data_IF_876391147108
#
_entry.id   IF_876391147108
#
_cell.length_a   1.000
_cell.length_b   1.000
_cell.length_c   1.000
_cell.angle_alpha   90.00
_cell.angle_beta   90.00
_cell.angle_gamma   90.00
#
_symmetry.space_group_name_H-M   'P 1'
#
loop_
_entity.id
_entity.type
_entity.pdbx_description
1 polymer ?
#
# COMPACT_ATOMS: atom_id res chain seq x y z
N UNK A 1 -18.30 -1.37 -8.28
CA UNK A 1 -17.04 -0.32 -7.34
C UNK A 1 -17.95 -0.92 -6.22
N UNK A 2 -17.49 -1.63 -4.94
CA UNK A 2 -17.80 -1.71 -4.08
C UNK A 2 -17.28 -0.64 -2.82
N UNK A 3 -18.48 -0.36 -1.79
CA UNK A 3 -17.32 1.10 -0.94
C UNK A 3 -16.87 0.56 -0.67
N UNK A 4 -16.17 -0.72 0.34
CA UNK A 4 -15.01 -1.26 0.93
C UNK A 4 -13.78 -0.76 0.34
N UNK A 5 -14.20 -1.18 -1.14
CA UNK A 5 -12.71 -1.34 -1.84
C UNK A 5 -12.78 0.17 -2.44
N UNK A 6 -13.13 1.01 -2.33
CA UNK A 6 -13.13 2.60 -2.30
C UNK A 6 -13.26 3.22 -0.59
N UNK A 7 -12.66 2.24 0.32
CA UNK A 7 -12.05 3.01 2.02
C UNK A 7 -10.82 3.60 1.09
N UNK A 8 -9.80 2.27 1.04
CA UNK A 8 -8.50 2.73 0.54
C UNK A 8 -7.67 4.18 -0.08
N UNK A 9 -8.57 3.93 -1.32
CA UNK A 9 -8.33 5.13 -2.15
C UNK A 9 -8.74 6.55 -1.81
N UNK A 10 -9.84 6.30 -0.88
CA UNK A 10 -10.10 7.78 -0.05
C UNK A 10 -9.52 8.42 0.77
N UNK A 11 -8.83 6.90 2.05
CA UNK A 11 -7.83 7.37 2.57
C UNK A 11 -6.45 7.84 1.95
N UNK A 12 -6.26 7.58 0.88
CA UNK A 12 -4.89 7.21 0.20
C UNK A 12 -5.14 9.12 -0.09
N UNK A 13 -6.40 9.66 -1.10
CA UNK A 13 -6.82 10.69 -1.31
C UNK A 13 -6.79 12.08 0.03
N UNK A 14 -7.51 11.55 1.38
CA UNK A 14 -7.29 11.94 2.58
C UNK A 14 -6.16 12.34 2.83
N UNK A 15 -5.35 11.56 2.84
CA UNK A 15 -3.69 11.84 3.81
C UNK A 15 -3.16 12.68 2.84
N UNK A 16 -3.23 12.90 1.40
CA UNK A 16 -2.59 13.80 0.49
C UNK A 16 -3.06 15.59 0.52
N UNK A 17 -4.17 15.33 0.68
CA UNK A 17 -5.10 16.44 1.00
C UNK A 17 -4.96 17.07 2.25
N UNK A 18 -4.83 16.34 3.47
CA UNK A 18 -4.78 16.92 4.78
C UNK A 18 -4.19 16.28 6.10
N UNK A 19 -3.38 15.09 5.64
CA UNK A 19 -2.17 15.14 6.29
C UNK A 19 -0.80 15.72 5.87
N UNK A 20 -0.11 14.93 6.93
CA UNK A 20 1.61 15.73 6.16
C UNK A 20 2.47 14.98 5.24
N UNK A 21 3.22 15.39 5.00
CA UNK A 21 4.26 14.64 4.76
C UNK A 21 4.79 13.37 5.03
N UNK A 22 4.98 13.68 6.13
CA UNK A 22 5.45 12.44 6.97
C UNK A 22 4.48 11.54 7.56
N UNK A 23 2.86 11.69 7.57
CA UNK A 23 2.01 10.70 7.87
C UNK A 23 2.10 10.21 6.23
N UNK A 24 1.95 10.86 5.21
CA UNK A 24 2.00 10.21 4.07
C UNK A 24 2.86 9.21 3.18
N UNK A 25 4.04 9.92 3.98
CA UNK A 25 5.73 9.00 3.93
C UNK A 25 5.42 7.49 4.15
N UNK A 26 5.23 7.90 5.98
CA UNK A 26 5.06 6.88 6.97
C UNK A 26 4.16 5.41 6.30
N UNK A 27 2.56 6.29 5.69
CA UNK A 27 1.60 5.35 5.25
C UNK A 27 1.90 4.43 4.04
N UNK A 28 2.60 5.14 2.95
CA UNK A 28 3.18 4.41 1.95
C UNK A 28 4.69 3.47 2.14
N UNK A 29 5.51 3.11 3.09
CA UNK A 29 6.92 2.91 2.98
C UNK A 29 6.35 1.59 3.99
N UNK A 30 5.40 0.91 4.41
CA UNK A 30 4.61 0.22 5.38
C UNK A 30 4.13 -0.27 4.13
N UNK A 31 2.99 0.23 3.50
CA UNK A 31 2.03 -0.28 2.51
C UNK A 31 2.54 -0.73 1.45
N UNK A 32 3.56 -0.53 0.42
CA UNK A 32 4.38 -1.08 -0.21
C UNK A 32 5.06 -2.01 -0.55
N UNK A 33 5.94 -2.20 1.00
CA UNK A 33 6.36 -3.34 0.68
C UNK A 33 5.44 -4.45 1.15
N UNK A 34 4.06 -4.62 1.97
CA UNK A 34 3.08 -5.30 1.98
C UNK A 34 2.79 -5.51 0.55
N UNK A 35 1.98 -4.72 -0.07
CA UNK A 35 1.89 -4.63 -1.44
C UNK A 35 2.78 -5.30 -2.48
N UNK A 36 4.28 -4.98 -2.69
CA UNK A 36 4.94 -5.18 -3.34
C UNK A 36 4.80 -7.46 -3.12
N UNK A 37 5.10 -7.23 -1.94
CA UNK A 37 5.04 -9.12 -1.47
C UNK A 37 3.96 -9.91 -2.27
N UNK A 38 2.77 -8.91 -1.86
CA UNK A 38 1.43 -9.85 -2.21
C UNK A 38 1.49 -9.59 -4.12
N UNK A 39 2.24 -8.56 -4.62
CA UNK A 39 2.16 -8.69 -6.43
C UNK A 39 2.92 -9.78 -6.89
N UNK A 40 4.40 -10.13 -6.00
CA UNK A 40 5.21 -11.26 -6.39
C UNK A 40 4.49 -12.69 -6.55
N UNK A 41 3.65 -13.07 -4.96
CA UNK A 41 2.87 -14.15 -4.83
C UNK A 41 1.77 -14.33 -6.47
N UNK A 42 0.88 -13.26 -5.95
CA UNK A 42 0.08 -13.45 -7.39
C UNK A 42 0.65 -13.49 -8.21
N UNK A 43 2.04 -12.50 -8.67
CA UNK A 43 2.30 -13.15 -10.48
C UNK A 43 2.85 -14.75 -10.41
N UNK A 44 3.14 -15.03 -9.09
CA UNK A 44 3.96 -16.28 -9.27
C UNK A 44 2.71 -17.85 -9.43
N UNK A 45 1.52 -17.17 -8.50
CA UNK A 45 0.11 -18.64 -8.46
C UNK A 45 -0.67 -18.06 -9.92
N UNK A 46 -0.63 -17.09 -10.55
CA UNK A 46 -1.39 -17.14 -11.74
C UNK A 46 -0.39 -17.55 -13.16
N UNK A 47 0.67 -17.83 -13.02
CA UNK A 47 1.53 -18.46 -14.07
C UNK A 47 1.70 -20.13 -13.39
N UNK A 48 1.80 -20.21 -12.35
CA UNK A 48 2.03 -21.84 -12.21
C UNK A 48 0.33 -22.68 -11.80
N UNK A 49 -0.47 -21.91 -11.60
CA UNK A 49 -2.32 -22.51 -11.57
C UNK A 49 -2.90 -22.29 -12.69
N UNK A 50 -2.94 -20.90 -13.44
CA UNK A 50 -3.44 -20.59 -14.61
C UNK A 50 -3.00 -20.06 -15.53
N UNK A 51 -1.86 -20.90 -15.80
CA UNK A 51 -0.64 -20.88 -16.95
C UNK A 51 -0.94 -19.01 -17.71
N UNK A 52 -0.96 -18.26 -16.97
CA UNK A 52 -0.73 -16.84 -17.69
C UNK A 52 0.70 -16.33 -17.99
N UNK A 53 0.63 -15.67 -19.64
CA UNK A 53 1.91 -15.45 -19.51
C UNK A 53 3.20 -14.31 -18.91
N UNK A 54 4.09 -14.13 -18.89
CA UNK A 54 4.96 -13.13 -18.38
C UNK A 54 4.35 -12.07 -18.76
N UNK A 55 3.80 -11.54 -19.80
CA UNK A 55 3.56 -10.37 -20.18
C UNK A 55 1.97 -10.17 -19.77
N UNK A 56 1.17 -10.89 -19.09
CA UNK A 56 -0.11 -10.83 -18.72
C UNK A 56 0.51 -10.54 -16.95
N UNK A 57 1.06 -10.97 -16.66
CA UNK A 57 1.27 -11.06 -15.49
C UNK A 57 2.50 -9.53 -15.03
N UNK A 58 2.94 -8.86 -15.90
CA UNK A 58 4.10 -8.07 -16.28
C UNK A 58 3.93 -6.79 -14.91
N UNK A 59 2.41 -6.24 -15.14
CA UNK A 59 2.45 -5.35 -13.78
C UNK A 59 2.72 -6.15 -12.03
N UNK A 60 2.01 -6.84 -12.01
CA UNK A 60 2.81 -7.15 -10.81
C UNK A 60 4.19 -8.02 -10.46
N UNK A 61 4.72 -8.41 -11.49
CA UNK A 61 6.29 -8.54 -11.29
C UNK A 61 6.82 -7.09 -11.28
N UNK A 62 6.32 -5.81 -11.60
CA UNK A 62 6.45 -4.69 -12.46
C UNK A 62 6.89 -3.94 -10.21
N UNK A 63 5.94 -4.31 -9.83
CA UNK A 63 5.66 -3.95 -8.18
C UNK A 63 5.96 -4.64 -7.23
N UNK A 64 6.28 -6.01 -7.49
CA UNK A 64 6.53 -7.21 -6.05
C UNK A 64 8.05 -6.62 -5.67
N UNK A 65 8.72 -5.49 -5.62
CA UNK A 65 9.92 -5.12 -5.22
C UNK A 65 9.65 -3.36 -5.05
N UNK A 66 9.80 -2.20 -4.07
CA UNK A 66 9.88 -1.46 -4.20
C UNK A 66 10.93 -0.91 -4.77
N UNK A 67 11.50 -0.05 -5.52
CA UNK A 67 12.79 0.81 -5.72
C UNK A 67 13.46 0.95 -4.70
N UNK A 68 14.65 0.11 -4.75
CA UNK A 68 15.63 0.39 -3.24
C UNK A 68 15.90 1.66 -2.47
N UNK A 69 16.16 3.22 -3.09
CA UNK A 69 16.19 4.24 -2.26
C UNK A 69 14.19 4.54 -1.59
N UNK A 70 13.35 3.52 -2.30
CA UNK A 70 12.27 4.52 -1.65
C UNK A 70 11.90 4.03 0.10
N UNK A 71 12.70 3.27 0.42
CA UNK A 71 12.72 3.26 2.07
C UNK A 71 13.51 4.07 2.81
N UNK A 72 14.48 4.88 2.33
CA UNK A 72 15.70 5.83 3.16
C UNK A 72 14.75 6.87 2.29
N UNK A 73 14.43 7.01 1.44
CA UNK A 73 13.82 8.88 1.47
C UNK A 73 12.51 8.53 2.22
N UNK A 74 11.66 7.67 2.01
CA UNK A 74 10.38 7.65 3.04
C UNK A 74 10.78 8.00 4.63
N UNK A 75 12.03 7.36 4.93
CA UNK A 75 12.22 7.59 6.27
C UNK A 75 12.80 9.11 6.57
N UNK A 76 13.56 9.90 5.60
CA UNK A 76 14.02 11.10 5.66
C UNK A 76 12.79 12.40 5.45
N UNK A 77 12.04 11.62 4.61
CA UNK A 77 10.77 12.53 4.64
C UNK A 77 10.07 12.49 6.15
N UNK A 78 9.97 11.62 6.89
CA UNK A 78 9.58 11.38 7.97
C UNK A 78 9.80 11.88 8.90
N UNK A 79 11.32 12.04 8.84
CA UNK A 79 12.32 12.44 10.21
C UNK A 79 12.22 14.10 9.91
N UNK A 80 12.06 14.51 8.59
CA UNK A 80 12.00 16.04 8.32
C UNK A 80 10.57 16.71 9.01
N UNK A 81 9.59 15.80 8.84
CA UNK A 81 8.29 16.30 9.38
C UNK A 81 8.40 15.78 10.93
N UNK A 82 9.29 15.37 12.08
CA UNK A 82 9.19 15.03 12.72
C UNK A 82 10.14 16.36 13.35
N UNK A 83 11.07 16.49 12.80
CA UNK A 83 12.13 17.47 13.09
C UNK A 83 11.37 18.77 12.75
N UNK A 84 10.58 18.98 12.16
CA UNK A 84 9.18 20.13 12.33
C UNK A 84 7.75 20.28 13.23
N UNK A 85 7.98 19.09 13.94
CA UNK A 85 7.37 18.99 15.29
C UNK A 85 5.83 18.18 14.59
N UNK A 86 5.96 17.66 13.28
CA UNK A 86 4.60 16.65 13.20
C UNK A 86 4.39 15.75 14.50
N UNK A 87 3.14 15.45 14.60
CA UNK A 87 2.74 14.56 16.11
C UNK A 87 3.34 13.35 15.19
N UNK A 88 4.09 12.64 16.39
CA UNK A 88 4.86 11.05 16.32
C UNK A 88 3.34 10.04 16.13
N UNK A 89 2.26 10.33 17.20
CA UNK A 89 1.58 9.51 16.95
C UNK A 89 0.40 9.79 15.74
N UNK A 90 0.38 10.76 15.00
CA UNK A 90 -0.47 10.98 13.92
C UNK A 90 -0.05 10.32 12.59
N UNK A 91 1.54 10.47 12.52
CA UNK A 91 2.22 9.23 11.65
C UNK A 91 2.38 8.32 12.14
N UNK A 92 2.38 7.57 13.19
CA UNK A 92 2.00 6.12 13.60
C UNK A 92 0.71 5.69 13.42
N UNK A 93 -0.59 6.80 13.24
CA UNK A 93 -2.11 5.86 13.24
C UNK A 93 -2.04 6.11 11.21
N UNK A 94 -1.39 7.14 10.41
CA UNK A 94 -1.18 6.80 8.95
C UNK A 94 -0.92 5.28 8.56
N UNK A 95 0.88 4.94 9.70
CA UNK A 95 0.62 3.62 8.78
C UNK A 95 0.60 2.39 9.24
N UNK A 96 -0.38 2.60 10.40
CA UNK A 96 -1.43 1.77 10.66
C UNK A 96 -3.01 1.30 9.74
N UNK A 97 -3.31 2.46 9.50
CA UNK A 97 -4.99 2.99 9.34
C UNK A 97 -4.31 2.49 7.88
N UNK A 98 -3.54 2.95 6.95
CA UNK A 98 -3.59 2.60 5.47
C UNK A 98 -3.49 1.26 5.23
N UNK A 99 -2.78 0.30 6.14
CA UNK A 99 -2.71 -0.87 6.17
C UNK A 99 -3.89 -1.82 6.19
N UNK A 100 -4.77 -1.18 7.70
CA UNK A 100 -6.28 -2.07 7.54
C UNK A 100 -7.02 -1.38 6.51
N UNK A 101 -6.95 -0.42 6.15
CA UNK A 101 -7.90 0.26 4.63
C UNK A 101 -7.67 -1.08 3.26
N UNK A 102 -6.21 -1.44 3.40
CA UNK A 102 -5.63 -2.59 2.44
C UNK A 102 -6.68 -3.89 2.49
N UNK A 103 -6.47 -4.07 3.97
CA UNK A 103 -6.91 -5.17 4.54
C UNK A 103 -8.27 -5.31 4.21
N UNK A 104 -9.16 -4.14 4.22
CA UNK A 104 -10.20 -3.96 4.12
C UNK A 104 -10.80 -3.68 2.43
N UNK A 105 -10.40 -3.67 1.62
CA UNK A 105 -9.97 -3.85 0.56
C UNK A 105 -10.00 -5.81 -0.28
N UNK A 106 -9.02 -6.29 0.53
CA UNK A 106 -8.96 -7.66 -0.05
C UNK A 106 -10.32 -8.12 0.82
N UNK A 107 -10.80 -8.13 1.78
CA UNK A 107 -11.69 -8.80 2.78
C UNK A 107 -13.15 -8.39 1.88
N UNK A 108 -13.18 -7.40 1.56
CA UNK A 108 -14.64 -7.27 0.53
C UNK A 108 -14.54 -8.02 -0.56
N UNK A 109 -13.23 -7.54 -1.80
CA UNK A 109 -13.01 -8.83 -2.74
C UNK A 109 -13.70 -9.68 -2.27
N UNK A 110 -12.86 -10.86 -1.20
CA UNK A 110 -13.30 -11.83 -1.38
C UNK A 110 -14.65 -12.22 -0.65
N UNK A 111 -15.29 -11.28 -0.23
CA UNK A 111 -17.19 -11.80 0.17
C UNK A 111 -17.52 -11.75 -1.05
N UNK A 112 -17.15 -10.54 -2.14
CA UNK A 112 -18.11 -10.48 -3.01
C UNK A 112 -17.82 -11.73 -4.31
N UNK A 113 -16.62 -12.40 -3.91
CA UNK A 113 -16.35 -13.64 -4.67
C UNK A 113 -17.19 -14.41 -3.91
N UNK A 114 -17.62 -15.19 -3.03
CA UNK A 114 -18.16 -16.10 -2.49
C UNK A 114 -19.28 -16.91 -3.15
N UNK A 115 -19.49 -17.77 -3.81
CA UNK A 115 -20.77 -17.89 -4.38
C UNK A 115 -22.68 -17.87 -4.06
#
# INVERSE_FOLDING_TARGET
PMPGCQAYPAYVAWLALYGSDADFAAAFVVNLAAWGAACGRMSAALKAKYGLSAEAVAFFDAFAEPAPEFEADSLRVIQDGLDRGVDPAAVARAARLIQAYELMYWDTMYEVSLP
#
